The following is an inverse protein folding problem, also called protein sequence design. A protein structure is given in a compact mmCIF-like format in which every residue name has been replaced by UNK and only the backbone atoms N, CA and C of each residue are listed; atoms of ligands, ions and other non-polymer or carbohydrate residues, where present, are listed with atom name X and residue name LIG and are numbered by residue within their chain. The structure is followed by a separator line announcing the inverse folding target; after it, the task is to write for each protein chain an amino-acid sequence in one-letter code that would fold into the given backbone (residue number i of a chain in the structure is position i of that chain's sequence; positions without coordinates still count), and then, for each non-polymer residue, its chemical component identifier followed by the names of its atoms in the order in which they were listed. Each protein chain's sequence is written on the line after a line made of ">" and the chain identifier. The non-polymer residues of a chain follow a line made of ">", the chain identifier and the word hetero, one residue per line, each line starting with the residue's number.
data_IF_199516692359
#
_entry.id   IF_199516692359
#
_cell.length_a   1.000
_cell.length_b   1.000
_cell.length_c   1.000
_cell.angle_alpha   90.00
_cell.angle_beta   90.00
_cell.angle_gamma   90.00
#
_symmetry.space_group_name_H-M   'P 1'
#
loop_
_entity.id
_entity.type
_entity.pdbx_description
1 polymer ?
#
# COMPACT_ATOMS: atom_id res chain seq x y z
N UNK A 1 -10.41 7.30 -9.71
CA UNK A 1 -9.60 8.01 -9.64
C UNK A 1 -7.70 7.70 -9.32
N UNK A 2 -7.16 8.51 -9.32
CA UNK A 2 -5.71 8.01 -9.22
C UNK A 2 -5.26 7.97 -8.29
N UNK A 3 -5.61 6.17 -7.77
CA UNK A 3 -5.64 6.04 -6.22
C UNK A 3 -4.40 6.29 -5.28
N UNK A 4 -2.83 6.11 -6.53
CA UNK A 4 -1.77 5.67 -6.31
C UNK A 4 -1.11 7.03 -5.55
N UNK A 5 -1.51 8.26 -5.70
CA UNK A 5 -1.27 9.86 -5.12
C UNK A 5 -1.66 9.87 -3.98
N UNK A 6 -2.77 8.62 -3.46
CA UNK A 6 -3.33 9.66 -2.29
C UNK A 6 -2.44 9.62 -1.21
N UNK A 7 -2.85 11.01 -0.17
CA UNK A 7 -1.37 10.97 0.82
C UNK A 7 -2.44 10.21 2.28
N UNK A 8 -2.00 10.10 3.60
CA UNK A 8 -1.95 9.67 4.42
C UNK A 8 -3.39 10.17 4.82
N UNK A 9 -3.59 11.39 4.74
CA UNK A 9 -4.67 11.96 5.09
C UNK A 9 -6.06 11.75 4.04
N UNK A 10 -5.82 11.33 2.65
CA UNK A 10 -6.94 11.14 2.17
C UNK A 10 -7.15 9.31 2.52
N UNK A 11 -6.34 8.66 2.54
CA UNK A 11 -6.11 7.19 2.96
C UNK A 11 -6.84 6.82 4.17
N UNK A 12 -6.84 7.31 5.31
CA UNK A 12 -7.41 7.53 6.40
C UNK A 12 -9.51 7.59 6.42
N UNK A 13 -9.70 8.16 5.54
CA UNK A 13 -11.49 8.18 4.65
C UNK A 13 -11.30 6.93 4.36
N UNK A 14 -11.04 6.30 3.51
CA UNK A 14 -11.32 5.33 2.73
C UNK A 14 -11.94 3.89 3.20
N UNK A 15 -13.19 3.50 2.80
CA UNK A 15 -13.15 2.10 3.16
C UNK A 15 -12.86 0.91 2.90
N UNK A 16 -12.86 -0.32 3.23
CA UNK A 16 -12.28 -1.70 3.03
C UNK A 16 -12.07 -2.12 1.00
N UNK A 17 -13.44 -0.93 0.72
CA UNK A 17 -12.96 -1.67 -0.77
C UNK A 17 -12.23 -0.61 -1.69
N UNK A 18 -12.21 0.34 -1.18
CA UNK A 18 -11.68 1.88 -1.71
C UNK A 18 -9.94 1.53 -1.20
N UNK A 19 -9.88 0.70 -0.12
CA UNK A 19 -8.23 0.59 0.42
C UNK A 19 -7.51 -0.75 -0.21
N UNK A 20 -9.03 -2.00 -0.66
CA UNK A 20 -8.25 -2.68 -1.38
C UNK A 20 -7.72 -2.18 -3.31
N UNK A 21 -8.82 -1.68 -3.40
CA UNK A 21 -8.64 -0.63 -4.97
C UNK A 21 -7.04 0.51 -4.81
N UNK A 22 -7.28 0.74 -3.99
CA UNK A 22 -6.02 1.77 -3.52
C UNK A 22 -4.63 0.97 -3.78
N UNK A 23 -4.60 -0.24 -2.36
CA UNK A 23 -3.45 -1.53 -2.72
C UNK A 23 -3.24 -1.56 -4.10
N UNK A 24 -4.48 -2.33 -4.44
CA UNK A 24 -4.08 -2.91 -6.44
C UNK A 24 -3.68 -1.42 -7.16
N UNK A 25 -3.97 -0.77 -7.01
CA UNK A 25 -3.76 0.43 -8.02
C UNK A 25 -2.49 1.09 -7.61
N UNK A 26 -1.78 0.73 -6.49
CA UNK A 26 -0.35 0.65 -6.41
C UNK A 26 0.58 -0.65 -6.82
N UNK A 27 0.10 -1.93 -6.71
CA UNK A 27 0.43 -2.82 -7.27
C UNK A 27 0.88 -3.25 -8.62
N UNK A 28 -0.52 -2.19 -9.38
CA UNK A 28 -0.69 -2.47 -11.11
C UNK A 28 0.53 -1.74 -11.12
N UNK A 29 0.91 -0.40 -11.35
CA UNK A 29 1.92 1.07 -11.17
C UNK A 29 2.59 0.27 -10.93
N UNK A 30 3.59 -0.56 -10.22
CA UNK A 30 4.68 -1.02 -9.21
C UNK A 30 4.89 -2.22 -10.82
N UNK A 31 3.73 -3.24 -10.84
CA UNK A 31 4.08 -3.93 -11.41
C UNK A 31 4.48 -3.49 -13.09
N UNK A 32 3.71 -2.37 -13.74
CA UNK A 32 4.03 -1.53 -14.62
C UNK A 32 5.70 -1.39 -14.74
N UNK A 33 5.66 -0.79 -14.15
CA UNK A 33 7.04 -0.32 -13.96
C UNK A 33 8.31 -1.30 -13.89
N UNK A 34 8.10 -2.66 -12.71
CA UNK A 34 9.07 -3.54 -12.67
C UNK A 34 8.88 -4.76 -14.34
N UNK A 35 8.08 -4.51 -14.50
CA UNK A 35 7.39 -5.04 -16.33
C UNK A 35 8.59 -4.54 -17.50
N UNK A 36 8.66 -2.47 -17.03
CA UNK A 36 9.37 -2.08 -18.16
C UNK A 36 11.13 -1.94 -18.00
N UNK A 37 11.33 -3.22 -16.85
CA UNK A 37 12.59 -2.97 -16.47
C UNK A 37 13.50 -2.04 -15.68
N UNK A 38 13.03 -1.74 -14.74
CA UNK A 38 13.15 -0.96 -13.39
C UNK A 38 13.34 -1.75 -12.39
N UNK A 39 14.37 -2.01 -11.82
CA UNK A 39 14.95 -2.79 -10.70
C UNK A 39 13.57 -1.97 -9.61
N UNK A 40 13.06 -2.79 -8.21
CA UNK A 40 12.69 -2.33 -7.46
C UNK A 40 13.12 -1.23 -6.65
N UNK A 41 14.47 -1.49 -6.48
CA UNK A 41 15.68 -0.31 -5.88
C UNK A 41 15.32 1.07 -7.03
N UNK A 42 15.60 0.98 -8.27
CA UNK A 42 15.65 2.28 -9.31
C UNK A 42 13.91 2.61 -9.06
N UNK A 43 13.04 2.28 -8.32
CA UNK A 43 11.66 2.88 -8.85
C UNK A 43 11.55 3.90 -7.24
N UNK A 44 12.31 3.24 -6.17
CA UNK A 44 12.16 3.71 -4.83
C UNK A 44 12.91 4.95 -5.04
N UNK A 45 13.85 4.48 -5.30
CA UNK A 45 14.90 5.93 -6.00
C UNK A 45 14.52 6.92 -6.20
N UNK A 46 13.36 6.92 -6.65
CA UNK A 46 12.43 8.14 -7.48
C UNK A 46 10.98 8.05 -6.81
N UNK A 47 10.55 7.52 -6.57
CA UNK A 47 8.97 7.17 -6.00
C UNK A 47 9.13 6.17 -4.90
N UNK A 48 8.62 6.73 -4.15
CA UNK A 48 8.18 5.64 -2.88
C UNK A 48 6.92 5.46 -2.90
N UNK A 49 6.07 4.25 -3.49
CA UNK A 49 5.05 3.87 -3.44
C UNK A 49 4.18 3.51 -2.06
N UNK A 50 4.94 3.84 -1.35
CA UNK A 50 4.54 3.12 0.01
C UNK A 50 4.35 4.84 0.77
N UNK A 51 4.94 5.85 0.77
CA UNK A 51 4.89 6.87 1.24
C UNK A 51 3.62 7.40 2.40
N UNK A 52 2.32 7.32 0.90
CA UNK A 52 0.98 7.12 1.91
C UNK A 52 0.67 6.43 3.01
N UNK A 53 1.48 5.30 3.09
CA UNK A 53 0.58 4.49 3.97
C UNK A 53 1.63 4.29 5.21
N UNK A 54 2.96 4.69 4.93
CA UNK A 54 3.72 4.79 5.86
C UNK A 54 3.58 5.10 7.54
N UNK A 55 2.30 6.37 7.60
CA UNK A 55 2.26 6.81 8.71
C UNK A 55 0.82 5.55 9.80
N UNK A 56 0.58 5.02 9.13
CA UNK A 56 -0.28 4.29 9.07
C UNK A 56 -0.19 2.49 8.67
N UNK A 57 1.05 2.30 8.68
CA UNK A 57 1.54 1.16 8.10
C UNK A 57 1.78 0.67 9.51
N UNK A 58 1.33 -0.83 10.14
CA UNK A 58 2.21 -1.52 11.12
C UNK A 58 3.44 -1.95 10.73
N UNK A 59 4.66 -2.22 11.67
CA UNK A 59 5.50 -2.82 10.95
C UNK A 59 5.34 -4.33 10.44
N UNK A 60 4.68 -5.20 11.05
CA UNK A 60 4.56 -6.56 10.97
C UNK A 60 3.78 -6.54 10.03
N UNK A 61 2.69 -5.70 9.07
CA UNK A 61 2.07 -5.71 8.12
C UNK A 61 2.90 -5.07 6.90
N UNK A 62 4.11 -4.15 6.93
CA UNK A 62 4.98 -3.73 6.02
C UNK A 62 5.66 -4.58 5.11
N UNK A 63 6.24 -6.11 5.95
CA UNK A 63 6.78 -6.85 4.92
C UNK A 63 6.35 -8.19 4.41
N UNK A 64 4.68 -7.77 4.91
CA UNK A 64 3.98 -8.65 4.14
C UNK A 64 3.26 -7.95 2.62
N UNK A 65 3.16 -6.75 2.31
CA UNK A 65 2.78 -5.69 1.33
C UNK A 65 3.90 -5.14 0.39
N UNK A 66 5.00 -5.41 0.87
CA UNK A 66 6.43 -5.23 -0.16
C UNK A 66 6.84 -7.11 -0.43
N UNK A 67 6.37 -7.86 0.11
CA UNK A 67 6.64 -9.17 -0.51
C UNK A 67 5.38 -9.24 -1.67
N UNK A 68 4.18 -9.06 -1.03
CA UNK A 68 3.08 -9.42 -1.75
C UNK A 68 2.88 -8.33 -3.60
N UNK A 69 3.61 -6.79 -2.90
CA UNK A 69 3.75 -6.05 -4.40
C UNK A 69 4.90 -6.45 -5.20
N UNK A 70 6.00 -6.93 -4.62
CA UNK A 70 6.71 -7.57 -5.88
C UNK A 70 6.95 -8.50 -6.56
N UNK A 71 5.88 -9.74 -5.56
CA UNK A 71 5.79 -10.78 -6.45
C UNK A 71 4.01 -11.08 -7.07
N UNK A 72 3.56 -9.71 -6.99
CA UNK A 72 2.39 -9.55 -7.96
C UNK A 72 1.15 -10.32 -6.90
N UNK A 73 1.34 -10.75 -5.59
CA UNK A 73 0.46 -11.94 -4.89
C UNK A 73 -0.95 -10.95 -4.29
N UNK A 74 -1.70 -11.41 -5.14
CA UNK A 74 -3.14 -11.05 -4.99
C UNK A 74 -4.32 -11.86 -4.37
N UNK A 75 -3.63 -12.90 -3.68
CA UNK A 75 -4.82 -13.72 -2.49
C UNK A 75 -5.61 -13.34 -1.94
N UNK A 76 -6.58 -13.52 -1.65
CA UNK A 76 -7.77 -12.67 -0.66
C UNK A 76 -7.17 -12.63 0.60
N UNK A 77 -6.24 -13.79 1.19
CA UNK A 77 -5.72 -13.77 2.33
C UNK A 77 -4.74 -13.18 2.97
N UNK A 78 -4.13 -12.87 1.88
CA UNK A 78 -2.95 -11.34 2.27
C UNK A 78 -3.44 -10.10 1.57
N UNK A 79 -3.92 -9.99 0.59
CA UNK A 79 -5.57 -9.01 0.83
C UNK A 79 -5.60 -8.63 2.42
N UNK A 80 -6.79 -9.46 3.14
CA UNK A 80 -7.33 -9.43 4.38
C UNK A 80 -5.85 -9.59 5.03
N UNK A 81 -4.86 -9.74 5.43
CA UNK A 81 -4.21 -9.78 6.51
C UNK A 81 -3.42 -7.91 6.44
N UNK A 82 -3.22 -7.58 5.08
CA UNK A 82 -3.04 -6.40 4.69
C UNK A 82 -4.17 -4.91 5.33
N UNK A 83 -5.07 -4.99 4.73
CA UNK A 83 -6.45 -4.47 5.17
C UNK A 83 -6.59 -4.35 6.24
N UNK A 84 -6.27 -5.90 7.62
CA UNK A 84 -6.58 -6.11 8.72
C UNK A 84 -5.72 -4.92 9.37
N UNK A 85 -4.55 -5.20 8.80
CA UNK A 85 -3.56 -4.27 9.43
C UNK A 85 -3.62 -2.93 9.44
N UNK A 86 -3.73 -2.31 7.81
CA UNK A 86 -4.44 -0.70 7.88
C UNK A 86 -5.51 -0.03 8.61
N UNK A 87 -6.42 -0.65 8.99
CA UNK A 87 -7.46 -0.71 9.89
C UNK A 87 -7.16 -0.36 11.11
N UNK A 88 -6.30 -1.46 11.90
CA UNK A 88 -5.56 -0.94 13.38
C UNK A 88 -4.55 0.09 12.66
N UNK A 89 -3.68 0.73 11.90
CA UNK A 89 -3.01 1.22 12.07
C UNK A 89 -3.92 2.85 11.75
N UNK A 90 -4.65 2.83 10.76
CA UNK A 90 -5.38 3.91 10.75
C UNK A 90 -6.37 4.48 11.93
N UNK A 91 -7.13 3.28 12.93
CA UNK A 91 -7.41 3.73 14.27
C UNK A 91 -6.40 4.43 15.05
N UNK A 92 -4.83 3.97 14.82
CA UNK A 92 -4.57 4.35 15.98
C UNK A 92 -3.75 5.99 15.42
N UNK A 93 -3.56 5.77 14.31
CA UNK A 93 -3.81 7.04 13.98
C UNK A 93 -4.23 8.69 14.57
N UNK A 94 -6.05 7.91 14.04
CA UNK A 94 -7.09 8.93 14.38
C UNK A 94 -7.14 8.86 16.06
N UNK A 95 -6.61 8.35 16.78
CA UNK A 95 -6.45 8.22 18.29
C UNK A 95 -5.43 9.14 18.71
N UNK A 96 -4.20 9.42 18.31
CA UNK A 96 -3.04 10.17 18.32
C UNK A 96 -2.78 11.64 17.70
N UNK A 97 -3.89 11.90 16.86
CA UNK A 97 -4.28 13.18 15.88
C UNK A 97 -5.57 13.72 16.32
#
# INVERSE_FOLDING_TARGET
>A
MDYSKLKTADIIHLNNKELSEYIYSIQDQLQMKLSSGLSIDDIIDQEDPFEGLEPILPQEVYPILVLAMINNIRSDTVMEAILEGLQKGIKQYNKSN
#
